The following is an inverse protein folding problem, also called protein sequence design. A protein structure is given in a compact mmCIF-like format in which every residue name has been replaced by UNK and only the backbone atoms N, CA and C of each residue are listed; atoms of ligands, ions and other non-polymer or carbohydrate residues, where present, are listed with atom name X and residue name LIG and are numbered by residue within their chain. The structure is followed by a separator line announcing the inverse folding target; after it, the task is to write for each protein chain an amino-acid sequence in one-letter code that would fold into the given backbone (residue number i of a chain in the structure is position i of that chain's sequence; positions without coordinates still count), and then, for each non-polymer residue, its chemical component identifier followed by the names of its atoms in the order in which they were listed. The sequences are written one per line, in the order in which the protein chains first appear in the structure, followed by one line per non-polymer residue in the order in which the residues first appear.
data_IF_673331962212
#
_entry.id   IF_673331962212
#
_cell.length_a   1.000
_cell.length_b   1.000
_cell.length_c   1.000
_cell.angle_alpha   90.00
_cell.angle_beta   90.00
_cell.angle_gamma   90.00
#
_symmetry.space_group_name_H-M   'P 1'
#
loop_
_entity.id
_entity.type
_entity.pdbx_description
1 polymer ?
#
# COMPACT_ATOMS: atom_id res chain seq x y z
N UNK A 1 -22.78 -1.27 7.25
CA UNK A 1 -21.45 -1.05 7.75
C UNK A 1 -20.74 -2.28 6.63
N UNK A 2 -19.56 -1.79 5.89
CA UNK A 2 -18.46 -3.06 5.52
C UNK A 2 -17.75 -3.75 6.19
N UNK A 3 -17.70 -4.91 6.11
CA UNK A 3 -17.32 -6.00 7.11
C UNK A 3 -16.26 -6.61 6.08
N UNK A 4 -14.76 -6.05 6.53
CA UNK A 4 -13.38 -6.19 5.07
C UNK A 4 -12.94 -7.22 6.23
N UNK A 5 -12.74 -8.70 5.88
CA UNK A 5 -12.03 -9.93 7.29
C UNK A 5 -10.68 -9.48 6.84
N UNK A 6 -9.91 -9.51 7.70
CA UNK A 6 -8.77 -9.70 7.59
C UNK A 6 -8.05 -11.34 8.27
N UNK A 7 -7.24 -11.88 7.27
CA UNK A 7 -6.76 -13.42 8.04
C UNK A 7 -4.76 -13.45 7.74
N UNK A 8 -4.14 -13.52 8.47
CA UNK A 8 -2.30 -13.21 8.12
C UNK A 8 -1.51 -14.41 8.33
N UNK A 9 -2.57 -15.75 7.82
CA UNK A 9 -1.41 -16.91 7.48
C UNK A 9 0.02 -16.34 6.59
N UNK A 10 -0.26 -15.20 5.81
CA UNK A 10 1.00 -15.15 4.92
C UNK A 10 1.88 -14.16 5.70
N UNK A 11 1.54 -12.71 6.51
CA UNK A 11 2.08 -12.86 7.29
C UNK A 11 2.49 -12.86 8.75
N UNK A 12 2.31 -14.29 8.70
CA UNK A 12 3.25 -15.25 10.04
C UNK A 12 3.94 -16.29 9.22
N UNK A 13 4.11 -16.41 7.71
CA UNK A 13 4.91 -17.30 7.30
C UNK A 13 4.25 -18.77 7.43
N UNK A 14 2.90 -18.94 7.50
CA UNK A 14 2.36 -20.44 7.50
C UNK A 14 2.88 -21.07 6.52
N UNK A 15 3.70 -22.12 6.75
CA UNK A 15 3.70 -23.16 5.55
C UNK A 15 3.00 -23.62 4.94
N UNK A 16 1.80 -23.41 4.96
CA UNK A 16 -0.06 -23.79 4.41
C UNK A 16 -0.81 -23.00 4.26
N UNK A 17 0.03 -22.13 4.04
CA UNK A 17 -0.62 -20.43 3.74
C UNK A 17 -1.79 -20.58 3.15
N UNK A 18 -1.67 -20.34 1.49
CA UNK A 18 -3.18 -20.71 0.79
C UNK A 18 -3.86 -21.43 0.69
N UNK A 19 -3.47 -22.58 1.76
CA UNK A 19 -4.81 -23.69 2.07
C UNK A 19 -5.68 -23.02 3.21
N UNK A 20 -5.11 -22.66 4.02
CA UNK A 20 -5.66 -21.95 5.46
C UNK A 20 -6.16 -20.61 5.23
N UNK A 21 -5.95 -19.81 3.67
CA UNK A 21 -6.65 -18.77 3.45
C UNK A 21 -8.20 -19.39 2.79
N UNK A 22 -8.01 -20.15 1.91
CA UNK A 22 -8.79 -20.76 1.15
C UNK A 22 -10.04 -21.14 2.51
N UNK A 23 -9.66 -21.77 2.98
CA UNK A 23 -11.01 -22.46 4.53
C UNK A 23 -11.34 -21.40 5.35
N UNK A 24 -10.37 -20.41 5.42
CA UNK A 24 -11.25 -19.35 6.20
C UNK A 24 -12.03 -18.39 5.46
N UNK A 25 -11.26 -17.92 4.16
CA UNK A 25 -12.13 -17.78 3.25
C UNK A 25 -13.82 -17.96 2.80
N UNK A 26 -13.90 -19.17 2.94
CA UNK A 26 -15.21 -19.60 2.57
C UNK A 26 -15.77 -19.74 3.94
N UNK A 27 -15.39 -19.59 4.95
CA UNK A 27 -15.92 -19.22 6.48
C UNK A 27 -16.25 -17.99 6.53
N UNK A 28 -15.89 -17.38 6.27
CA UNK A 28 -15.58 -15.54 6.23
C UNK A 28 -16.73 -15.45 5.02
N UNK A 29 -17.11 -15.83 3.82
CA UNK A 29 -17.60 -15.66 3.59
C UNK A 29 -19.33 -16.19 3.21
N UNK A 30 -19.67 -17.21 3.94
CA UNK A 30 -20.52 -17.74 4.55
C UNK A 30 -21.06 -17.25 5.59
N UNK A 31 -19.98 -16.50 6.54
CA UNK A 31 -20.87 -15.78 7.74
C UNK A 31 -20.72 -14.30 7.38
N UNK A 32 -21.10 -13.93 5.93
CA UNK A 32 -21.65 -12.66 5.42
C UNK A 32 -21.14 -11.79 5.63
N UNK A 33 -19.55 -11.57 5.34
CA UNK A 33 -18.48 -10.88 4.70
C UNK A 33 -18.72 -10.05 4.12
N UNK A 34 -18.29 -8.87 4.05
CA UNK A 34 -18.21 -7.91 2.79
C UNK A 34 -16.62 -8.11 1.86
N UNK A 35 -15.68 -8.48 2.36
CA UNK A 35 -13.99 -8.33 1.84
C UNK A 35 -13.28 -8.90 2.77
N UNK A 36 -12.19 -9.78 1.96
CA UNK A 36 -11.46 -10.23 2.57
C UNK A 36 -10.06 -9.84 2.43
N UNK A 37 -9.29 -9.44 3.53
CA UNK A 37 -8.04 -8.88 3.43
C UNK A 37 -7.01 -10.02 4.09
N UNK A 38 -5.91 -9.94 2.63
CA UNK A 38 -4.76 -10.88 3.02
C UNK A 38 -3.51 -9.58 2.62
N UNK A 39 -3.04 -9.58 4.05
CA UNK A 39 -1.60 -8.90 3.97
C UNK A 39 -0.64 -9.57 3.60
N UNK A 40 0.76 -9.70 2.71
CA UNK A 40 1.94 -9.83 2.42
C UNK A 40 1.58 -11.04 1.60
N UNK A 41 0.28 -10.90 0.85
CA UNK A 41 0.29 -11.73 -0.17
C UNK A 41 0.85 -11.13 -1.94
N UNK A 42 1.57 -11.73 -2.26
CA UNK A 42 2.80 -11.06 -3.45
C UNK A 42 2.61 -11.99 -4.68
N UNK A 43 2.17 -13.58 -4.22
CA UNK A 43 2.64 -14.45 -5.23
C UNK A 43 1.15 -14.23 -6.41
N UNK A 44 1.51 -14.42 -7.54
CA UNK A 44 0.06 -13.94 -8.49
C UNK A 44 -0.51 -15.26 -8.81
N UNK A 45 -0.02 -16.31 -8.68
CA UNK A 45 -0.31 -17.58 -8.86
C UNK A 45 -1.81 -17.80 -7.15
N UNK A 46 -0.93 -17.27 -6.31
CA UNK A 46 -1.81 -17.91 -5.22
C UNK A 46 -3.34 -16.68 -5.09
N UNK A 47 -2.86 -14.94 -5.47
CA UNK A 47 -4.07 -14.49 -5.79
C UNK A 47 -5.33 -14.54 -6.67
N UNK A 48 -4.45 -15.03 -8.15
CA UNK A 48 -5.25 -15.80 -8.72
C UNK A 48 -6.39 -16.90 -8.21
N UNK A 49 -5.85 -17.62 -7.51
CA UNK A 49 -6.49 -18.79 -6.94
C UNK A 49 -7.26 -18.21 -5.85
N UNK A 50 -7.44 -17.32 -5.07
CA UNK A 50 -7.86 -16.89 -4.11
C UNK A 50 -9.03 -15.71 -4.78
N UNK A 51 -8.91 -15.31 -5.53
CA UNK A 51 -9.91 -14.47 -6.04
C UNK A 51 -10.86 -15.12 -7.45
N UNK A 52 -10.53 -16.53 -7.51
CA UNK A 52 -11.54 -17.56 -8.36
C UNK A 52 -12.41 -18.21 -7.57
N UNK A 53 -11.35 -18.71 -6.05
CA UNK A 53 -12.14 -19.67 -5.13
C UNK A 53 -12.61 -19.36 -4.56
N UNK A 54 -13.27 -17.66 -3.74
CA UNK A 54 -13.03 -17.20 -2.91
C UNK A 54 -14.50 -15.84 -3.61
N UNK A 55 -15.33 -15.63 -3.70
CA UNK A 55 -15.96 -14.66 -4.23
C UNK A 55 -16.36 -13.25 -3.30
N UNK A 56 -15.88 -13.26 -2.55
CA UNK A 56 -15.40 -12.08 -1.54
C UNK A 56 -14.32 -11.04 -2.55
N UNK A 57 -14.81 -9.45 -2.10
CA UNK A 57 -13.22 -8.35 -3.03
C UNK A 57 -12.32 -8.91 -2.64
N UNK A 58 -11.15 -9.24 -2.98
CA UNK A 58 -10.00 -9.29 -2.82
C UNK A 58 -8.99 -8.11 -1.89
N UNK A 59 -8.75 -8.39 -0.83
CA UNK A 59 -7.87 -7.01 -0.60
C UNK A 59 -6.43 -7.33 -0.14
N UNK A 60 -5.41 -6.57 -0.97
CA UNK A 60 -4.24 -7.02 -0.58
C UNK A 60 -2.89 -5.93 -0.22
N UNK A 61 -2.20 -5.99 0.61
CA UNK A 61 -1.60 -5.59 0.88
C UNK A 61 0.18 -4.49 0.07
N UNK A 62 0.17 -3.09 0.00
CA UNK A 62 1.33 -2.78 -0.14
C UNK A 62 2.51 -3.04 0.43
N UNK A 63 3.16 -3.77 -0.68
CA UNK A 63 4.34 -4.96 -0.27
C UNK A 63 5.58 -4.60 -1.70
N UNK A 64 7.07 -4.62 -1.35
CA UNK A 64 8.00 -4.80 -2.20
C UNK A 64 7.85 -5.46 -3.24
N UNK A 65 7.48 -6.55 -3.66
CA UNK A 65 6.98 -7.54 -4.40
C UNK A 65 6.08 -7.92 -4.95
N UNK A 66 4.88 -6.92 -4.27
CA UNK A 66 3.55 -6.78 -5.07
C UNK A 66 3.04 -6.74 -6.35
N UNK A 67 2.94 -7.22 -7.29
CA UNK A 67 2.79 -7.19 -8.91
C UNK A 67 2.08 -5.88 -8.67
N UNK A 68 2.49 -4.75 -10.12
CA UNK A 68 1.46 -3.98 -10.50
C UNK A 68 0.09 -3.83 -10.99
N UNK A 69 -0.06 -2.46 -10.66
CA UNK A 69 -1.58 -2.70 -10.52
C UNK A 69 -2.86 -3.13 -12.28
N UNK A 70 -2.13 -2.84 -13.09
CA UNK A 70 -2.65 -3.77 -14.35
C UNK A 70 -2.77 -4.97 -13.83
N UNK A 71 -1.52 -5.49 -13.75
CA UNK A 71 -1.65 -7.24 -13.61
C UNK A 71 -2.35 -7.46 -11.98
N UNK A 72 -2.50 -6.86 -11.42
CA UNK A 72 -3.68 -7.26 -9.98
C UNK A 72 -4.97 -6.59 -10.11
N UNK A 73 -5.08 -6.19 -11.03
CA UNK A 73 -6.71 -6.00 -11.58
C UNK A 73 -7.06 -7.08 -12.53
N UNK A 74 -6.06 -7.56 -13.55
CA UNK A 74 -6.09 -8.83 -13.87
C UNK A 74 -6.69 -10.28 -13.10
N UNK A 75 -5.58 -10.53 -12.23
CA UNK A 75 -5.84 -11.36 -11.13
C UNK A 75 -6.92 -11.48 -10.50
N UNK A 76 -8.07 -10.17 -10.70
CA UNK A 76 -8.94 -10.41 -9.85
C UNK A 76 -8.91 -9.52 -8.28
N UNK A 77 -7.99 -8.71 -8.07
CA UNK A 77 -7.92 -7.98 -7.11
C UNK A 77 -8.51 -6.61 -6.90
N UNK A 78 -9.72 -6.41 -5.96
CA UNK A 78 -10.27 -5.16 -5.97
C UNK A 78 -9.96 -3.92 -5.15
N UNK A 79 -9.24 -4.32 -3.98
CA UNK A 79 -8.53 -3.20 -3.13
C UNK A 79 -6.79 -3.39 -2.98
N UNK A 80 -6.28 -2.41 -2.87
CA UNK A 80 -5.00 -2.27 -2.50
C UNK A 80 -4.59 -1.09 -0.87
N UNK A 81 -4.65 -2.02 -0.38
CA UNK A 81 -4.16 -1.08 1.15
C UNK A 81 -2.47 -0.87 1.00
N UNK A 82 -2.71 0.34 1.81
CA UNK A 82 -1.05 1.06 2.13
C UNK A 82 -0.13 0.42 3.10
N UNK A 83 -1.15 -0.29 4.09
CA UNK A 83 -0.36 -0.34 4.99
C UNK A 83 -0.27 1.52 6.64
N UNK A 84 1.27 1.23 6.42
CA UNK A 84 1.97 2.14 6.89
C UNK A 84 3.29 2.51 6.22
N UNK A 85 3.05 1.87 4.60
CA UNK A 85 4.41 2.39 4.18
C UNK A 85 4.41 3.61 3.47
N UNK A 86 3.28 4.42 3.15
CA UNK A 86 3.29 5.47 2.24
C UNK A 86 3.69 6.67 3.72
N UNK A 87 3.00 6.54 4.98
CA UNK A 87 3.46 7.42 5.74
C UNK A 87 4.98 7.15 6.10
N UNK A 88 5.48 5.93 6.22
CA UNK A 88 6.89 5.61 6.80
C UNK A 88 8.10 6.50 5.32
N UNK A 89 7.74 6.28 3.93
CA UNK A 89 8.34 6.95 2.82
C UNK A 89 8.33 8.62 3.28
N UNK A 90 7.03 8.92 3.50
CA UNK A 90 7.00 10.54 3.82
C UNK A 90 8.32 10.98 5.05
N UNK A 91 7.98 10.18 6.28
CA UNK A 91 8.81 10.39 7.55
C UNK A 91 9.95 10.15 7.21
N UNK A 92 10.36 9.30 6.13
CA UNK A 92 11.98 9.00 5.72
C UNK A 92 12.57 10.27 4.74
N UNK A 93 11.49 10.78 4.21
CA UNK A 93 11.94 12.09 3.58
C UNK A 93 12.10 13.01 4.02
N UNK A 94 10.92 13.26 5.47
CA UNK A 94 11.19 14.69 6.14
C UNK A 94 12.85 14.38 6.64
N UNK A 95 13.26 13.13 7.29
CA UNK A 95 14.07 13.18 8.29
C UNK A 95 15.79 13.25 7.32
N UNK A 96 15.46 13.02 6.04
CA UNK A 96 16.55 13.17 5.33
C UNK A 96 16.70 14.49 4.89
N UNK A 97 15.49 15.16 4.48
CA UNK A 97 15.71 16.75 4.32
C UNK A 97 16.54 17.42 5.65
N UNK A 98 15.76 17.27 6.46
CA UNK A 98 16.39 17.92 7.83
C UNK A 98 17.69 17.42 8.20
N UNK A 99 18.24 16.18 7.88
CA UNK A 99 19.84 16.14 8.27
C UNK A 99 20.52 16.88 6.59
N UNK A 100 20.31 16.66 5.94
CA UNK A 100 20.76 17.53 4.70
C UNK A 100 20.53 19.24 5.23
N UNK A 101 19.76 19.50 5.54
CA UNK A 101 19.82 21.56 6.47
C UNK A 101 20.90 21.14 7.37
N UNK A 102 20.63 20.17 8.24
CA UNK A 102 21.51 20.09 9.09
C UNK A 102 23.37 20.05 8.88
N UNK A 103 23.68 19.16 7.97
CA UNK A 103 24.75 18.98 7.63
C UNK A 103 25.43 20.17 6.54
N UNK A 104 24.28 20.36 5.67
CA UNK A 104 24.91 21.30 4.90
C UNK A 104 24.85 22.87 5.22
N UNK A 105 24.50 23.15 6.54
CA UNK A 105 24.29 24.57 7.22
C UNK A 105 23.44 25.43 5.90
N UNK A 106 22.14 24.87 5.22
CA UNK A 106 22.13 25.55 3.71
C UNK A 106 20.52 25.17 3.37
N UNK A 107 19.52 25.58 3.31
CA UNK A 107 18.07 25.18 2.81
C UNK A 107 18.14 25.30 1.18
N UNK A 108 19.45 25.52 0.73
CA UNK A 108 19.35 25.02 -0.83
C UNK A 108 18.77 23.68 -1.60
N UNK A 109 19.00 22.89 -1.08
CA UNK A 109 18.96 21.49 -1.31
C UNK A 109 17.27 21.31 -0.80
N UNK A 110 16.55 21.89 -0.08
CA UNK A 110 15.43 21.85 0.10
C UNK A 110 14.36 22.71 -1.58
N UNK A 111 14.83 23.84 -1.88
CA UNK A 111 14.07 24.34 -3.02
C UNK A 111 14.49 23.60 -4.37
N UNK A 112 15.72 23.20 -4.24
CA UNK A 112 16.15 22.18 -5.22
C UNK A 112 15.22 21.17 -5.47
N UNK A 113 14.66 20.11 -4.64
CA UNK A 113 13.71 19.38 -4.32
C UNK A 113 12.35 19.54 -4.76
N UNK A 114 12.08 21.02 -4.07
CA UNK A 114 10.45 21.40 -4.52
C UNK A 114 10.44 21.76 -5.97
N UNK A 115 11.11 22.43 -6.72
CA UNK A 115 11.24 22.62 -7.74
C UNK A 115 10.89 21.26 -9.12
N UNK A 116 11.62 19.88 -8.48
CA UNK A 116 11.67 18.57 -9.09
C UNK A 116 10.30 17.82 -8.60
N UNK A 117 9.82 18.18 -7.69
CA UNK A 117 8.47 17.65 -7.60
C UNK A 117 6.87 18.72 -7.94
N UNK A 118 7.36 20.29 -8.44
CA UNK A 118 6.32 21.00 -8.64
C UNK A 118 6.75 22.14 -9.79
N UNK A 119 7.24 21.75 -10.87
CA UNK A 119 7.76 22.09 -11.53
C UNK A 119 7.85 23.86 -12.16
N UNK A 120 7.39 23.93 -10.43
CA UNK A 120 6.97 25.86 -10.61
C UNK A 120 8.63 26.45 -10.24
N UNK A 121 8.80 27.47 -10.71
CA UNK A 121 9.56 28.39 -9.70
C UNK A 121 9.35 29.12 -8.33
N UNK A 122 10.26 29.00 -7.49
CA UNK A 122 10.09 29.55 -5.47
C UNK A 122 9.19 31.03 -5.68
N UNK A 123 8.81 31.74 -6.77
CA UNK A 123 8.22 32.89 -7.55
C UNK A 123 6.92 32.84 -7.00
N UNK A 124 5.79 31.67 -7.27
CA UNK A 124 4.53 31.51 -7.17
C UNK A 124 3.91 30.91 -6.37
N UNK A 125 4.82 30.67 -5.46
CA UNK A 125 4.07 30.45 -3.90
C UNK A 125 4.10 30.98 -2.84
N UNK A 126 4.65 32.71 -3.27
CA UNK A 126 4.23 33.82 -2.63
C UNK A 126 3.12 34.23 -2.51
N UNK A 127 2.27 34.04 -3.30
CA UNK A 127 0.81 34.03 -3.88
C UNK A 127 -0.34 33.57 -3.16
N UNK A 128 -0.07 32.69 -2.43
CA UNK A 128 -1.29 31.52 -1.70
C UNK A 128 -1.12 31.51 -0.36
N UNK A 129 -0.01 32.42 0.30
CA UNK A 129 0.16 33.04 1.68
C UNK A 129 -0.17 34.61 2.02
N UNK A 130 -0.98 34.89 0.84
CA UNK A 130 -1.18 36.28 1.22
C UNK A 130 -2.74 36.13 1.39
N UNK A 131 -3.14 36.14 2.81
CA UNK A 131 -4.92 36.32 3.26
C UNK A 131 -4.69 37.60 4.36
#
# INVERSE_FOLDING_TARGET
MFINVRSDPYLVGHGQALQEILTRGRMYQEAGADGFFVPCLTSELDIATISREIALPLNVMCMPDLPDFRTLAKLGVKRISMGNFVHASVQATLEKTLKTIASQQSFAGVFLTCKQLTGAAPTEQRQQFEL
#
